data_IF_130816572321
#
_entry.id   IF_130816572321
#
_cell.length_a   1.000
_cell.length_b   1.000
_cell.length_c   1.000
_cell.angle_alpha   90.00
_cell.angle_beta   90.00
_cell.angle_gamma   90.00
#
_symmetry.space_group_name_H-M   'P 1'
#
loop_
_entity.id
_entity.type
_entity.pdbx_description
1 polymer ?
#
# COMPACT_ATOMS: atom_id res chain seq x y z
N UNK A 1 -13.97 11.63 -22.12
CA UNK A 1 -12.76 11.16 -21.81
C UNK A 1 -12.50 9.88 -22.00
N UNK A 2 -11.19 9.46 -23.24
CA UNK A 2 -11.65 8.46 -23.32
C UNK A 2 -10.44 7.67 -22.29
N UNK A 3 -10.72 6.42 -21.82
CA UNK A 3 -10.39 5.37 -21.05
C UNK A 3 -9.31 4.60 -21.90
N UNK A 4 -8.05 4.21 -21.27
CA UNK A 4 -7.17 2.96 -21.47
C UNK A 4 -8.24 1.86 -20.82
N UNK A 5 -7.96 1.42 -22.52
CA UNK A 5 -8.85 -0.20 -22.86
C UNK A 5 -7.87 -1.02 -21.68
N UNK A 6 -6.46 -0.79 -21.60
CA UNK A 6 -5.50 -2.07 -20.73
C UNK A 6 -5.79 -1.41 -19.19
N UNK A 7 -5.18 -2.18 -18.40
CA UNK A 7 -5.44 -2.34 -17.10
C UNK A 7 -4.63 -1.49 -16.83
N UNK A 8 -4.04 -0.83 -15.46
CA UNK A 8 -3.84 0.37 -15.29
C UNK A 8 -4.39 0.22 -14.14
N UNK A 9 -3.04 -0.10 -13.52
CA UNK A 9 -2.84 -0.07 -11.74
C UNK A 9 -3.24 1.44 -11.52
N UNK A 10 -3.63 1.47 -9.88
CA UNK A 10 -3.70 3.11 -9.80
C UNK A 10 -4.38 4.24 -10.17
N UNK A 11 -5.21 4.12 -11.53
CA UNK A 11 -5.68 4.93 -12.28
C UNK A 11 -5.78 6.09 -11.52
N UNK A 12 -5.13 7.34 -12.18
CA UNK A 12 -5.16 8.73 -12.24
C UNK A 12 -6.37 9.28 -11.99
N UNK A 13 -6.30 9.95 -10.81
CA UNK A 13 -7.26 10.67 -10.54
C UNK A 13 -6.93 12.39 -10.64
N UNK A 14 -8.57 13.48 -10.67
CA UNK A 14 -8.24 14.78 -10.25
C UNK A 14 -7.28 15.13 -9.99
N UNK A 15 -6.54 14.41 -8.48
CA UNK A 15 -5.76 15.34 -8.19
C UNK A 15 -4.46 14.41 -8.15
N UNK A 16 -4.21 13.42 -8.34
CA UNK A 16 -3.02 12.71 -8.88
C UNK A 16 -2.87 11.22 -9.66
N UNK A 17 -1.93 11.48 -10.11
CA UNK A 17 -1.35 10.32 -11.03
C UNK A 17 -1.29 8.73 -10.37
N UNK A 18 -1.14 8.43 -9.56
CA UNK A 18 -1.07 7.45 -8.48
C UNK A 18 -2.55 7.17 -7.39
N UNK A 19 -3.32 7.29 -7.81
CA UNK A 19 -5.41 7.09 -7.01
C UNK A 19 -5.33 8.52 -6.39
N UNK A 20 -6.23 8.14 -5.62
CA UNK A 20 -6.84 9.36 -4.85
C UNK A 20 -6.03 9.47 -3.44
N UNK A 21 -4.49 10.60 -3.63
CA UNK A 21 -3.59 10.74 -2.48
C UNK A 21 -4.20 11.47 -1.31
N UNK A 22 -3.84 11.26 0.10
CA UNK A 22 -4.72 11.47 0.81
C UNK A 22 -3.80 12.22 1.89
N UNK A 23 -4.17 13.03 2.64
CA UNK A 23 -2.87 13.80 3.94
C UNK A 23 -2.47 12.74 4.76
N UNK A 24 -1.67 12.73 5.53
CA UNK A 24 -0.90 12.05 7.07
C UNK A 24 -1.97 11.76 7.76
N UNK A 25 -2.77 12.64 7.96
CA UNK A 25 -4.12 12.19 8.90
C UNK A 25 -4.51 11.38 8.35
N UNK A 26 -5.50 11.53 6.99
CA UNK A 26 -6.61 10.65 6.65
C UNK A 26 -6.26 9.61 6.47
N UNK A 27 -5.15 8.86 5.98
CA UNK A 27 -4.70 7.79 5.89
C UNK A 27 -4.43 6.78 7.42
N UNK A 28 -3.86 7.59 8.14
CA UNK A 28 -4.07 6.72 10.02
C UNK A 28 -5.44 6.78 10.54
N UNK A 29 -6.68 7.42 9.70
CA UNK A 29 -8.01 6.71 10.29
C UNK A 29 -8.46 5.84 9.27
N UNK A 30 -7.71 6.45 8.13
CA UNK A 30 -8.30 4.90 7.43
C UNK A 30 -7.64 3.74 7.25
N UNK A 31 -6.65 3.68 7.79
CA UNK A 31 -5.92 2.31 8.48
C UNK A 31 -6.88 1.87 9.67
N UNK A 32 -7.09 2.50 10.73
CA UNK A 32 -8.09 2.30 11.67
C UNK A 32 -9.68 1.78 11.32
N UNK A 33 -9.72 2.20 10.37
CA UNK A 33 -11.14 1.69 9.67
C UNK A 33 -11.04 0.43 9.07
N UNK A 34 -9.89 0.13 8.73
CA UNK A 34 -9.29 -0.74 8.11
C UNK A 34 -8.92 -1.98 9.10
N UNK A 35 -8.94 -1.96 9.94
CA UNK A 35 -8.61 -2.72 11.33
C UNK A 35 -7.23 -2.80 11.47
N UNK A 36 -6.27 -2.14 11.12
CA UNK A 36 -4.94 -1.80 11.45
C UNK A 36 -4.97 -0.94 12.68
N UNK A 37 -3.82 -1.27 13.11
CA UNK A 37 -3.43 -0.66 14.31
C UNK A 37 -2.29 1.19 13.91
N UNK A 38 -2.45 2.00 13.96
CA UNK A 38 -1.88 3.01 13.57
C UNK A 38 -0.40 3.23 14.28
N UNK A 39 0.75 3.46 13.97
CA UNK A 39 1.60 3.98 14.45
C UNK A 39 1.04 5.46 15.08
N UNK A 40 1.49 6.09 16.31
CA UNK A 40 0.89 7.43 16.81
C UNK A 40 1.37 8.13 15.95
N UNK A 41 0.36 8.93 15.58
CA UNK A 41 0.37 10.20 14.66
C UNK A 41 0.58 11.51 15.31
N UNK A 42 1.67 11.96 15.32
CA UNK A 42 1.90 13.33 15.75
C UNK A 42 2.02 14.77 14.76
N UNK A 43 0.72 15.74 14.87
CA UNK A 43 0.78 16.60 13.77
C UNK A 43 1.68 17.54 13.31
N UNK A 44 2.75 17.76 14.24
CA UNK A 44 3.91 18.48 14.58
C UNK A 44 5.06 17.60 13.79
N UNK A 45 5.05 16.81 13.64
CA UNK A 45 5.92 15.98 12.69
C UNK A 45 5.98 15.77 11.36
N UNK A 46 7.22 16.09 10.44
CA UNK A 46 7.48 16.37 9.03
C UNK A 46 6.96 15.63 8.64
N UNK A 47 5.99 15.47 7.15
CA UNK A 47 5.73 14.52 6.15
C UNK A 47 6.45 13.47 5.60
N UNK A 48 7.60 13.50 6.04
CA UNK A 48 9.11 12.95 5.99
C UNK A 48 8.77 11.56 6.36
N UNK A 49 8.40 11.46 7.74
CA UNK A 49 8.80 10.59 9.03
C UNK A 49 7.17 9.80 8.71
N UNK A 50 5.87 9.89 7.72
CA UNK A 50 5.12 9.20 7.60
C UNK A 50 4.97 8.81 6.45
N UNK A 51 5.83 8.86 5.54
CA UNK A 51 5.83 8.47 3.83
C UNK A 51 7.01 7.71 3.43
N UNK A 52 8.63 8.17 4.24
CA UNK A 52 9.81 7.39 4.07
C UNK A 52 10.60 7.32 4.93
N UNK A 53 10.52 7.71 6.17
CA UNK A 53 11.07 7.22 7.15
C UNK A 53 10.28 6.42 8.13
N UNK A 54 10.18 5.02 8.29
CA UNK A 54 9.77 4.21 9.40
C UNK A 54 10.59 4.78 10.98
N UNK A 55 9.25 4.84 11.76
CA UNK A 55 10.34 4.87 13.30
C UNK A 55 11.43 4.26 13.09
N UNK A 56 11.82 3.41 12.49
CA UNK A 56 13.37 3.29 12.67
C UNK A 56 14.57 3.77 12.74
N UNK A 57 14.87 5.25 12.69
CA UNK A 57 15.61 6.23 13.18
C UNK A 57 16.20 6.35 14.18
N UNK A 58 14.81 6.22 14.97
CA UNK A 58 15.05 6.18 17.06
C UNK A 58 16.23 4.87 17.08
N UNK A 59 17.09 4.52 17.24
CA UNK A 59 18.17 3.98 17.56
C UNK A 59 17.42 2.98 18.82
N UNK A 60 16.53 4.00 19.74
CA UNK A 60 15.95 3.27 21.00
C UNK A 60 15.04 2.43 20.53
N UNK A 61 14.51 1.73 19.68
CA UNK A 61 12.93 1.22 19.09
C UNK A 61 13.49 -0.14 18.92
N UNK A 62 13.18 -0.91 19.94
CA UNK A 62 13.99 -2.24 19.31
C UNK A 62 12.38 -2.92 18.65
N UNK A 63 12.60 -3.39 17.37
CA UNK A 63 11.53 -3.97 16.59
C UNK A 63 12.43 -4.22 15.05
N UNK A 64 11.44 -4.47 14.26
CA UNK A 64 11.96 -4.86 13.15
C UNK A 64 10.59 -3.95 12.05
N UNK A 65 11.07 -3.48 10.70
CA UNK A 65 10.20 -2.98 9.63
C UNK A 65 9.59 -4.17 8.90
N UNK A 66 8.31 -3.69 8.41
CA UNK A 66 8.43 -4.82 7.32
C UNK A 66 7.27 -3.97 6.35
N UNK A 67 7.45 -4.20 4.99
CA UNK A 67 6.77 -3.67 3.92
C UNK A 67 6.02 -4.68 3.35
N UNK A 68 4.47 -4.19 3.24
CA UNK A 68 3.69 -5.44 2.68
C UNK A 68 3.12 -4.50 1.64
N UNK A 69 3.24 -5.38 0.35
CA UNK A 69 2.33 -5.06 -0.95
C UNK A 69 1.13 -5.89 -1.19
N UNK A 70 -0.14 -4.77 -1.48
CA UNK A 70 -1.19 -5.29 -2.56
C UNK A 70 -1.08 -5.00 -3.57
N UNK A 71 -1.57 -6.09 -4.27
CA UNK A 71 -1.58 -5.84 -5.73
C UNK A 71 -2.57 -6.62 -6.48
N UNK A 72 -3.13 -6.04 -6.89
CA UNK A 72 -5.05 -5.95 -7.49
C UNK A 72 -5.74 -7.07 -6.45
N UNK A 73 -5.67 -6.41 -5.34
CA UNK A 73 -6.68 -7.41 -4.56
C UNK A 73 -5.95 -8.49 -3.14
N UNK A 74 -4.47 -8.78 -3.98
CA UNK A 74 -3.44 -9.79 -3.47
C UNK A 74 -2.56 -9.35 -2.71
N UNK A 75 -2.00 -9.79 -1.62
CA UNK A 75 -0.56 -9.73 -0.87
C UNK A 75 0.42 -10.25 -0.68
N UNK A 76 1.23 -9.36 -0.91
CA UNK A 76 2.55 -9.68 -1.38
C UNK A 76 3.73 -9.45 -0.08
N UNK A 77 4.28 -10.27 0.74
CA UNK A 77 5.08 -10.52 1.28
C UNK A 77 5.75 -11.44 2.28
N UNK A 78 6.84 -11.57 3.55
CA UNK A 78 6.66 -12.87 3.82
C UNK A 78 6.00 -13.26 5.13
N UNK A 79 5.77 -13.94 6.05
CA UNK A 79 5.06 -14.27 7.60
C UNK A 79 4.52 -13.31 7.64
N UNK A 80 3.00 -12.58 6.46
CA UNK A 80 2.27 -12.01 7.18
C UNK A 80 1.10 -12.50 7.98
N UNK A 81 0.41 -11.90 9.10
CA UNK A 81 -0.45 -12.82 9.74
C UNK A 81 -2.22 -12.30 8.85
N UNK A 82 -2.66 -13.45 8.83
CA UNK A 82 -4.23 -13.72 7.88
C UNK A 82 -4.77 -11.96 8.17
N UNK A 83 -5.13 -11.48 9.32
CA UNK A 83 -5.71 -10.48 10.12
C UNK A 83 -4.76 -9.20 9.19
N UNK A 84 -3.67 -9.54 9.15
CA UNK A 84 -3.15 -7.86 8.68
C UNK A 84 -2.91 -8.02 7.39
N UNK A 85 -3.05 -9.28 6.64
CA UNK A 85 -3.28 -9.48 5.20
C UNK A 85 -4.56 -8.98 4.89
N UNK A 86 -5.81 -9.76 5.43
CA UNK A 86 -7.06 -8.93 5.05
C UNK A 86 -7.46 -7.19 5.02
N UNK A 87 -6.49 -7.08 6.58
CA UNK A 87 -7.01 -5.52 6.64
C UNK A 87 -5.93 -4.88 5.47
N UNK A 88 -4.87 -5.18 5.09
CA UNK A 88 -4.13 -4.11 4.05
C UNK A 88 -4.61 -4.53 2.47
N UNK A 89 -5.39 -5.39 2.59
CA UNK A 89 -6.54 -5.50 1.01
C UNK A 89 -7.60 -4.61 1.78
N UNK A 90 -8.79 -4.41 2.56
CA UNK A 90 -9.56 -3.57 2.95
C UNK A 90 -9.11 -2.37 2.88
N UNK A 91 -7.79 -1.79 3.09
CA UNK A 91 -7.21 -0.51 2.87
C UNK A 91 -6.84 -0.09 1.79
N UNK A 92 -6.40 -1.44 0.98
CA UNK A 92 -6.29 -1.20 -0.28
C UNK A 92 -7.64 -0.36 -1.39
N UNK A 93 -8.80 -1.22 -1.13
CA UNK A 93 -10.00 -0.95 -1.39
C UNK A 93 -11.00 0.41 -0.69
N UNK A 94 -10.49 0.61 0.45
CA UNK A 94 -11.03 2.36 1.20
C UNK A 94 -10.53 3.49 0.26
N UNK A 95 -8.49 3.00 0.16
CA UNK A 95 -8.19 3.86 -0.83
C UNK A 95 -8.32 4.05 -2.07
N UNK A 96 -9.42 3.11 -3.25
CA UNK A 96 -9.75 2.87 -4.23
C UNK A 96 -7.89 2.58 -5.09
N UNK A 97 -7.06 1.82 -4.66
CA UNK A 97 -5.76 1.84 -5.12
C UNK A 97 -5.60 0.08 -5.58
N UNK A 98 -4.87 0.09 -6.53
CA UNK A 98 -5.02 -1.89 -7.02
C UNK A 98 -3.38 -2.19 -6.59
N UNK A 99 -2.75 -1.02 -6.32
CA UNK A 99 -0.91 -1.46 -6.67
C UNK A 99 -0.29 -0.05 -4.90
N UNK A 100 0.06 -0.73 -4.10
CA UNK A 100 -0.04 -0.14 -2.65
C UNK A 100 1.02 -0.91 -1.83
N UNK A 101 2.17 -0.12 -1.00
CA UNK A 101 2.90 0.11 -0.41
C UNK A 101 2.19 -0.01 1.20
N UNK A 102 2.18 -1.32 2.26
CA UNK A 102 1.73 -0.69 3.61
C UNK A 102 3.55 -1.25 4.32
N UNK A 103 3.78 -0.12 5.54
CA UNK A 103 5.08 -0.12 6.20
C UNK A 103 4.30 -0.15 7.49
N UNK A 104 5.18 -1.08 8.08
CA UNK A 104 4.65 -1.74 9.51
C UNK A 104 5.99 -1.57 10.02
N UNK A 105 5.73 -1.32 11.51
CA UNK A 105 6.90 -1.68 12.24
C UNK A 105 6.32 -2.90 13.71
N UNK A 106 7.07 -3.79 13.36
CA UNK A 106 6.86 -5.14 14.66
C UNK A 106 7.39 -4.74 15.69
N UNK A 107 6.76 -4.62 17.24
CA UNK A 107 7.60 -4.27 17.75
C UNK A 107 7.79 -5.73 18.80
N UNK A 108 8.83 -5.53 20.13
CA UNK A 108 8.93 -6.80 20.77
C UNK A 108 7.73 -7.69 21.42
N UNK A 109 6.45 -6.86 21.61
CA UNK A 109 4.93 -7.73 21.67
C UNK A 109 4.86 -8.57 20.44
N UNK A 110 5.47 -8.10 18.93
CA UNK A 110 5.07 -9.29 18.22
C UNK A 110 3.76 -8.30 17.44
N UNK A 111 3.34 -6.83 18.09
CA UNK A 111 2.17 -6.35 17.27
C UNK A 111 3.00 -5.57 15.84
N UNK A 112 1.53 -5.45 14.95
CA UNK A 112 2.06 -4.74 13.78
C UNK A 112 1.23 -3.65 14.18
N UNK A 113 2.33 -2.68 13.79
CA UNK A 113 2.13 -1.07 13.96
C UNK A 113 2.44 -0.31 12.30
N UNK A 114 0.77 -0.16 11.83
CA UNK A 114 1.31 0.31 10.48
C UNK A 114 1.65 2.21 10.47
N UNK A 115 2.88 2.18 10.10
CA UNK A 115 3.52 3.48 9.98
C UNK A 115 3.48 4.40 8.94
N UNK A 116 2.76 3.93 7.48
CA UNK A 116 2.77 4.49 6.54
C UNK A 116 2.38 3.63 5.52
N UNK A 117 2.08 4.41 4.10
CA UNK A 117 1.29 4.22 3.03
C UNK A 117 2.07 4.73 1.84
N UNK A 118 2.01 3.66 1.06
CA UNK A 118 2.81 4.65 -0.46
C UNK A 118 1.65 4.15 -1.65
N UNK A 119 1.53 5.40 -2.43
CA UNK A 119 0.55 4.40 -3.09
C UNK A 119 1.60 4.56 -4.83
N UNK A 120 2.82 4.53 -4.53
CA UNK A 120 4.37 5.06 -5.43
C UNK A 120 5.15 3.83 -4.72
N UNK A 121 4.77 2.69 -4.72
CA UNK A 121 5.46 1.55 -3.82
C UNK A 121 7.62 1.15 -4.58
N UNK A 122 7.91 1.14 -3.93
CA UNK A 122 9.42 1.29 -3.90
C UNK A 122 9.47 -0.71 -4.58
N UNK A 123 9.23 -0.77 -5.86
CA UNK A 123 9.19 -1.98 -6.74
C UNK A 123 10.59 -3.68 -5.87
N UNK A 124 11.66 -2.61 -5.86
CA UNK A 124 12.97 -3.48 -5.97
C UNK A 124 12.56 -4.27 -4.34
N UNK A 125 11.69 -3.64 -3.37
CA UNK A 125 11.19 -4.44 -1.91
C UNK A 125 10.85 -5.92 -2.28
N UNK A 126 9.64 -5.59 -3.10
CA UNK A 126 8.49 -6.86 -3.39
C UNK A 126 9.39 -7.95 -4.08
N UNK A 127 10.45 -7.98 -4.80
CA UNK A 127 11.27 -9.30 -5.53
C UNK A 127 10.17 -10.05 -6.57
N UNK A 128 11.17 -11.16 -6.61
CA UNK A 128 10.15 -12.11 -7.60
C UNK A 128 8.35 -12.33 -8.16
N UNK A 129 8.24 -12.27 -6.37
CA UNK A 129 7.04 -12.31 -6.07
C UNK A 129 6.02 -11.25 -6.91
N UNK A 130 6.71 -10.05 -6.37
CA UNK A 130 5.79 -8.97 -6.52
C UNK A 130 5.53 -8.31 -7.65
N UNK A 131 6.96 -8.68 -8.93
CA UNK A 131 6.52 -8.70 -10.45
C UNK A 131 5.84 -9.29 -10.87
N UNK A 132 6.11 -11.10 -10.43
CA UNK A 132 4.67 -12.05 -10.70
C UNK A 132 3.44 -11.84 -10.26
N UNK A 133 3.24 -11.02 -9.56
CA UNK A 133 2.02 -10.50 -8.86
C UNK A 133 1.07 -9.43 -9.75
N UNK A 134 2.54 -8.64 -9.88
CA UNK A 134 1.95 -7.28 -10.76
C UNK A 134 1.46 -7.80 -12.34
N UNK A 135 2.65 -8.75 -13.03
CA UNK A 135 2.00 -9.43 -14.25
C UNK A 135 1.37 -10.24 -14.34
N UNK A 136 0.56 -11.02 -13.52
CA UNK A 136 -0.92 -11.78 -13.29
C UNK A 136 -1.85 -10.72 -13.53
N UNK A 137 -1.88 -9.43 -12.88
CA UNK A 137 -3.02 -8.65 -12.79
C UNK A 137 -2.87 -7.90 -14.18
N UNK A 138 -2.03 -7.72 -14.61
CA UNK A 138 -1.49 -7.25 -16.32
C UNK A 138 -1.93 -7.99 -17.31
N UNK A 139 -1.90 -9.15 -17.16
CA UNK A 139 -2.05 -10.24 -18.02
C UNK A 139 -3.62 -10.87 -18.21
N UNK A 140 -4.51 -10.65 -16.75
CA UNK A 140 -5.73 -11.06 -16.75
C UNK A 140 -6.56 -9.89 -17.19
N UNK A 141 -6.83 -9.08 -17.31
CA UNK A 141 -7.50 -8.29 -18.26
C UNK A 141 -7.89 -8.37 -19.70
N UNK A 142 -9.00 -8.54 -19.56
CA UNK A 142 -9.85 -8.48 -20.79
C UNK A 142 -8.78 -7.67 -21.77
N UNK A 143 -8.81 -8.59 -23.11
CA UNK A 143 -8.14 -8.21 -24.29
C UNK A 143 -9.12 -7.24 -24.90
N UNK A 144 -9.17 -5.86 -24.77
CA UNK A 144 -10.26 -5.32 -25.93
C UNK A 144 -9.95 -5.63 -27.11
N UNK A 145 -10.26 -6.39 -28.31
CA UNK A 145 -10.28 -6.57 -29.34
C UNK A 145 -11.04 -5.55 -30.23
N UNK A 146 -10.13 -4.45 -30.60
CA UNK A 146 -10.92 -2.75 -31.06
C UNK A 146 -11.22 -3.73 -32.91
N UNK A 147 -12.52 -3.58 -32.79
CA UNK A 147 -13.07 -3.79 -34.23
C UNK A 147 -12.76 -2.21 -34.78
N UNK A 148 -12.33 -2.17 -35.75
CA UNK A 148 -12.05 -0.94 -36.56
C UNK A 148 -13.15 -1.33 -37.56
N UNK A 149 -14.53 -0.15 -37.50
CA UNK A 149 -15.50 -0.02 -38.25
C UNK A 149 -15.01 1.25 -39.65
#
# INVERSE_FOLDING_TARGET
MYGLSIPVLNRPDILNLTGLWRRASDWTVMASVAGLLPAPFRAETPPAYHTEAPLATDSRIDGRTRTVFVVGGRVVGEDIPASIADAVVSLSHILNCDLIAAHFYINRAGAWLITGFSAQPDLRLGGDALVQAISAVMLNAPTVVSVST
#
